data_IF_669923619189
#
_entry.id   IF_669923619189
#
_cell.length_a   1.000
_cell.length_b   1.000
_cell.length_c   1.000
_cell.angle_alpha   90.00
_cell.angle_beta   90.00
_cell.angle_gamma   90.00
#
_symmetry.space_group_name_H-M   'P 1'
#
loop_
_entity.id
_entity.type
_entity.pdbx_description
1 polymer ?
#
# COMPACT_ATOMS: atom_id res chain seq x y z
N UNK A 1 -30.43 30.51 -16.82
CA UNK A 1 -29.02 30.88 -16.15
C UNK A 1 -28.49 29.08 -17.13
N UNK A 2 -27.77 29.00 -17.73
CA UNK A 2 -26.88 28.03 -18.17
C UNK A 2 -25.59 27.56 -17.52
N UNK A 3 -25.42 26.37 -16.69
CA UNK A 3 -24.35 25.89 -16.24
C UNK A 3 -23.61 25.04 -17.25
N UNK A 4 -22.75 25.21 -17.89
CA UNK A 4 -21.77 24.85 -18.90
C UNK A 4 -20.73 23.77 -17.84
N UNK A 5 -21.15 21.88 -18.02
CA UNK A 5 -20.37 20.80 -17.64
C UNK A 5 -18.81 21.43 -18.23
N UNK A 6 -18.37 21.03 -17.52
CA UNK A 6 -16.61 20.95 -17.65
C UNK A 6 -16.49 19.37 -17.42
N UNK A 7 -15.77 19.18 -18.17
CA UNK A 7 -15.78 18.08 -18.20
C UNK A 7 -14.29 17.38 -17.22
N UNK A 8 -14.72 16.69 -16.07
CA UNK A 8 -14.26 15.87 -15.10
C UNK A 8 -13.53 14.48 -16.21
N UNK A 9 -12.29 14.07 -16.10
CA UNK A 9 -11.81 13.08 -16.60
C UNK A 9 -11.67 11.99 -15.39
N UNK A 10 -12.56 10.96 -15.39
CA UNK A 10 -12.77 10.15 -14.68
C UNK A 10 -11.22 9.27 -14.52
N UNK A 11 -11.15 9.16 -13.48
CA UNK A 11 -9.36 8.50 -13.29
C UNK A 11 -9.70 6.67 -13.51
N UNK A 12 -10.96 6.69 -13.37
CA UNK A 12 -11.07 4.96 -13.28
C UNK A 12 -11.31 4.61 -14.88
N UNK A 13 -11.13 5.03 -16.16
CA UNK A 13 -11.42 4.86 -17.73
C UNK A 13 -10.45 4.50 -18.20
N UNK A 14 -9.42 4.86 -17.82
CA UNK A 14 -7.87 4.75 -18.64
C UNK A 14 -7.43 3.09 -18.72
N UNK A 15 -7.92 2.69 -17.64
CA UNK A 15 -7.22 1.21 -17.22
C UNK A 15 -7.34 0.20 -18.77
N UNK A 16 -8.46 0.31 -19.86
CA UNK A 16 -8.76 -0.47 -20.60
C UNK A 16 -8.23 -0.67 -22.18
N UNK A 17 -7.75 0.12 -22.61
CA UNK A 17 -7.21 0.73 -23.99
C UNK A 17 -6.12 1.15 -24.39
N UNK A 18 -4.81 0.20 -24.48
CA UNK A 18 -3.77 0.12 -25.22
C UNK A 18 -3.24 -1.17 -25.32
N UNK A 19 -3.21 -2.30 -25.73
CA UNK A 19 -2.86 -3.80 -26.26
C UNK A 19 -2.15 -3.28 -27.71
N UNK A 20 -1.25 -3.06 -28.11
CA UNK A 20 -0.57 -3.80 -29.17
C UNK A 20 1.01 -3.17 -29.54
N UNK A 21 2.02 -3.83 -29.36
CA UNK A 21 2.98 -4.11 -30.36
C UNK A 21 4.08 -4.67 -29.79
N UNK A 22 4.24 -5.83 -29.85
CA UNK A 22 5.80 -6.62 -29.45
C UNK A 22 6.64 -6.99 -30.51
N UNK A 23 7.99 -6.11 -30.64
CA UNK A 23 9.02 -6.28 -31.31
C UNK A 23 10.30 -6.47 -30.88
N UNK A 24 11.15 -7.43 -30.32
CA UNK A 24 12.14 -8.07 -30.03
C UNK A 24 13.59 -7.42 -30.51
N UNK A 25 13.96 -6.97 -29.60
CA UNK A 25 15.22 -6.60 -30.27
C UNK A 25 16.46 -6.93 -28.96
N UNK A 26 17.29 -7.87 -30.05
CA UNK A 26 18.44 -8.40 -29.67
C UNK A 26 19.68 -7.19 -29.49
N UNK A 27 20.58 -7.28 -28.58
CA UNK A 27 21.66 -5.64 -27.96
C UNK A 27 22.34 -6.62 -28.85
N UNK A 28 23.41 -5.56 -28.75
CA UNK A 28 24.62 -5.68 -29.97
C UNK A 28 25.89 -6.72 -29.12
N UNK A 29 25.56 -7.40 -27.57
CA UNK A 29 26.21 -7.85 -26.87
C UNK A 29 25.86 -9.90 -26.89
N UNK A 30 25.32 -9.74 -27.16
CA UNK A 30 25.08 -11.25 -27.43
C UNK A 30 24.18 -11.61 -26.46
N UNK A 31 23.57 -10.98 -25.44
CA UNK A 31 23.19 -11.09 -24.35
C UNK A 31 21.48 -11.94 -24.74
N UNK A 32 21.34 -13.59 -24.97
CA UNK A 32 20.17 -14.03 -25.18
C UNK A 32 19.73 -14.85 -23.78
N UNK A 33 18.00 -14.84 -23.76
CA UNK A 33 17.35 -15.17 -23.31
C UNK A 33 17.31 -14.53 -21.22
N UNK A 34 16.31 -14.02 -21.14
CA UNK A 34 16.40 -13.86 -19.72
C UNK A 34 16.33 -15.76 -19.44
N UNK A 35 16.89 -15.25 -17.88
CA UNK A 35 17.32 -16.54 -16.97
C UNK A 35 15.94 -17.13 -16.45
N UNK A 36 15.22 -18.05 -16.85
CA UNK A 36 13.81 -18.43 -16.75
C UNK A 36 13.62 -19.07 -15.50
N UNK A 37 14.88 -19.03 -14.65
CA UNK A 37 14.46 -19.63 -13.40
C UNK A 37 14.01 -18.33 -12.32
N UNK A 38 13.88 -17.04 -12.88
CA UNK A 38 13.88 -15.75 -11.86
C UNK A 38 12.10 -15.81 -12.10
N UNK A 39 11.77 -16.36 -12.87
CA UNK A 39 10.06 -16.40 -13.26
C UNK A 39 9.22 -16.71 -12.19
N UNK A 40 8.93 -15.99 -11.44
CA UNK A 40 7.83 -16.45 -10.22
C UNK A 40 6.48 -16.55 -11.04
N UNK A 41 5.72 -17.97 -10.89
CA UNK A 41 4.47 -18.23 -11.79
C UNK A 41 4.90 -18.01 -13.01
N UNK A 42 5.97 -17.71 -14.39
CA UNK A 42 5.54 -17.47 -15.11
C UNK A 42 6.14 -15.74 -15.65
N UNK A 43 5.63 -14.74 -14.57
CA UNK A 43 5.66 -13.21 -14.46
C UNK A 43 7.15 -12.96 -14.95
N UNK A 44 7.45 -11.55 -15.55
CA UNK A 44 8.45 -10.99 -15.21
C UNK A 44 8.92 -10.09 -13.85
N UNK A 45 10.02 -9.66 -14.01
CA UNK A 45 10.62 -9.43 -12.64
C UNK A 45 10.19 -8.43 -12.29
N UNK A 46 9.63 -7.28 -12.94
CA UNK A 46 8.94 -6.01 -13.19
C UNK A 46 7.65 -6.53 -12.38
N UNK A 47 6.80 -7.37 -13.21
CA UNK A 47 5.33 -7.63 -12.79
C UNK A 47 5.61 -8.91 -10.94
N UNK A 48 6.18 -9.68 -10.82
CA UNK A 48 6.67 -9.72 -9.97
C UNK A 48 7.31 -8.62 -8.06
N UNK A 49 7.36 -8.15 -9.04
CA UNK A 49 7.84 -6.50 -7.84
C UNK A 49 6.91 -5.35 -7.96
N UNK A 50 5.72 -5.04 -9.05
CA UNK A 50 4.40 -4.85 -8.55
C UNK A 50 3.64 -5.30 -7.73
N UNK A 51 3.15 -7.01 -8.18
CA UNK A 51 2.56 -7.75 -6.76
C UNK A 51 2.85 -8.04 -5.73
N UNK A 52 4.42 -7.59 -5.60
CA UNK A 52 5.09 -7.45 -3.97
C UNK A 52 5.21 -6.27 -3.25
N UNK A 53 4.84 -5.15 -4.12
CA UNK A 53 4.44 -3.96 -3.45
C UNK A 53 2.83 -4.14 -3.30
N UNK A 54 1.99 -4.76 -4.28
CA UNK A 54 0.47 -4.76 -3.44
C UNK A 54 0.78 -5.39 -2.56
N UNK A 55 1.15 -6.44 -2.74
CA UNK A 55 0.74 -7.53 -1.52
C UNK A 55 1.10 -6.69 -0.05
N UNK A 56 2.55 -6.25 0.24
CA UNK A 56 3.37 -5.15 1.06
C UNK A 56 2.37 -4.36 1.38
N UNK A 57 1.25 -3.80 0.50
CA UNK A 57 0.37 -2.91 0.98
C UNK A 57 -0.29 -2.81 1.82
N UNK A 58 -1.13 -4.17 1.82
CA UNK A 58 -1.78 -4.83 2.42
C UNK A 58 -1.70 -5.22 4.00
N UNK A 59 0.10 -5.95 3.66
CA UNK A 59 0.48 -6.36 5.40
C UNK A 59 0.73 -4.64 5.75
N UNK A 60 1.06 -3.85 5.77
CA UNK A 60 1.43 -2.36 6.43
C UNK A 60 0.24 -2.22 7.02
N UNK A 61 -0.62 -1.23 5.72
CA UNK A 61 -1.84 -0.71 5.92
C UNK A 61 -2.33 -1.94 7.74
N UNK A 62 -2.71 -3.21 6.98
CA UNK A 62 -3.30 -4.01 7.90
C UNK A 62 -2.42 -3.47 9.25
N UNK A 63 -1.62 -3.81 9.31
CA UNK A 63 -0.70 -3.79 10.97
C UNK A 63 -0.91 -2.35 11.20
N UNK A 64 -0.65 -1.10 10.63
CA UNK A 64 -0.91 0.27 10.96
C UNK A 64 -1.95 0.05 11.28
N UNK A 65 -3.77 -0.10 11.21
CA UNK A 65 -4.79 -0.23 11.56
C UNK A 65 -4.96 -1.24 12.51
N UNK A 66 -3.89 -2.27 12.97
CA UNK A 66 -4.27 -3.11 13.94
C UNK A 66 -4.46 -4.42 13.66
N UNK A 67 -4.70 -5.13 12.52
CA UNK A 67 -4.70 -6.02 11.75
C UNK A 67 -3.81 -7.04 11.93
N UNK A 68 -4.26 -8.34 12.58
CA UNK A 68 -3.40 -9.45 12.79
C UNK A 68 -2.72 -10.15 10.86
N UNK A 69 -1.85 -10.19 11.02
CA UNK A 69 -0.75 -10.48 9.66
C UNK A 69 -1.05 -11.85 9.57
N UNK A 70 -1.51 -12.93 9.03
CA UNK A 70 -0.73 -14.66 9.25
C UNK A 70 0.56 -14.61 8.36
N UNK A 71 0.54 -14.24 7.14
CA UNK A 71 1.33 -14.39 6.34
C UNK A 71 1.05 -13.60 4.96
N UNK A 72 1.71 -13.63 4.01
CA UNK A 72 2.05 -13.00 2.37
C UNK A 72 2.79 -13.81 1.78
N UNK A 73 2.12 -13.98 0.30
CA UNK A 73 3.06 -14.60 -0.62
C UNK A 73 2.64 -13.80 -2.06
N UNK A 74 3.88 -13.91 -2.98
CA UNK A 74 3.56 -13.52 -4.20
C UNK A 74 3.57 -14.57 -5.10
N UNK A 75 3.41 -16.07 -4.92
CA UNK A 75 3.19 -16.91 -5.48
C UNK A 75 1.74 -17.12 -6.12
N UNK A 76 1.37 -16.87 -7.36
CA UNK A 76 0.38 -17.21 -8.01
C UNK A 76 -0.44 -18.26 -7.52
N UNK A 77 -1.94 -18.19 -7.05
CA UNK A 77 -2.44 -19.38 -7.02
C UNK A 77 -4.08 -19.52 -8.07
N UNK A 78 -4.76 -19.77 -7.88
CA UNK A 78 -6.22 -19.91 -8.22
C UNK A 78 -7.03 -18.99 -8.11
N UNK A 79 -7.02 -17.72 -8.97
CA UNK A 79 -7.54 -16.90 -8.94
C UNK A 79 -6.86 -15.21 -8.48
N UNK A 80 -5.92 -15.53 -7.87
CA UNK A 80 -4.87 -14.53 -7.19
C UNK A 80 -3.31 -14.28 -7.77
N UNK A 81 -3.11 -12.95 -8.13
CA UNK A 81 -1.26 -12.99 -8.41
C UNK A 81 -0.68 -12.77 -6.87
N UNK A 82 -1.27 -12.32 -6.29
CA UNK A 82 -0.50 -12.67 -4.61
C UNK A 82 -1.32 -12.55 -3.94
N UNK A 83 -1.11 -12.74 -2.39
CA UNK A 83 -2.43 -13.40 -1.24
C UNK A 83 -1.49 -12.87 -0.16
N UNK A 84 -2.23 -11.62 0.75
CA UNK A 84 -1.88 -11.89 2.06
C UNK A 84 -3.17 -12.25 2.65
N UNK A 85 -2.95 -13.03 4.01
CA UNK A 85 -4.13 -13.57 4.74
C UNK A 85 -3.69 -13.19 6.36
N UNK A 86 -4.98 -13.97 7.00
CA UNK A 86 -4.72 -13.31 8.69
C UNK A 86 -4.18 -15.06 9.45
N UNK A 87 -4.23 -14.77 11.07
CA UNK A 87 -3.82 -15.59 11.58
C UNK A 87 -4.53 -17.23 11.62
N UNK A 88 -6.21 -16.98 11.06
CA UNK A 88 -6.63 -18.04 11.92
C UNK A 88 -6.46 -18.78 10.48
N UNK A 89 -6.40 -18.64 9.02
CA UNK A 89 -6.65 -19.49 8.15
C UNK A 89 -5.54 -19.21 7.05
N UNK A 90 -4.60 -19.95 7.44
CA UNK A 90 -2.95 -20.05 6.04
C UNK A 90 -3.72 -20.30 4.31
N UNK A 91 -3.45 -19.23 3.25
CA UNK A 91 -4.11 -18.97 2.15
C UNK A 91 -5.40 -18.42 1.90
N UNK A 92 -6.07 -18.09 2.97
CA UNK A 92 -7.08 -17.02 2.96
C UNK A 92 -7.19 -15.33 3.16
N UNK A 93 -7.70 -14.74 2.21
CA UNK A 93 -7.29 -13.52 1.63
C UNK A 93 -7.60 -12.54 3.00
N UNK A 94 -7.00 -11.85 3.57
CA UNK A 94 -6.87 -10.58 4.75
C UNK A 94 -8.42 -9.88 5.21
N UNK A 95 -9.35 -10.75 4.14
CA UNK A 95 -10.92 -10.85 4.71
C UNK A 95 -11.57 -11.59 5.48
N UNK A 96 -11.96 -12.07 6.70
CA UNK A 96 -12.18 -12.53 7.70
C UNK A 96 -12.85 -14.22 7.24
N UNK A 97 -11.89 -14.59 7.13
CA UNK A 97 -12.18 -16.25 7.26
C UNK A 97 -12.54 -17.16 6.15
N UNK A 98 -12.99 -16.96 5.10
CA UNK A 98 -13.67 -17.45 4.09
C UNK A 98 -13.15 -17.28 2.67
N UNK A 99 -11.90 -16.67 2.63
CA UNK A 99 -11.56 -16.12 1.27
C UNK A 99 -12.59 -15.09 -0.11
N UNK A 100 -12.28 -15.24 -0.92
CA UNK A 100 -13.17 -14.17 -1.96
C UNK A 100 -14.88 -14.01 -1.40
N UNK A 101 -14.95 -15.22 -1.39
CA UNK A 101 -16.66 -15.51 -0.79
C UNK A 101 -17.17 -14.56 0.33
N UNK A 102 -16.22 -13.85 1.13
CA UNK A 102 -16.42 -13.49 2.42
C UNK A 102 -17.08 -12.16 2.56
N UNK A 103 -16.82 -11.83 1.68
CA UNK A 103 -17.75 -10.01 1.76
C UNK A 103 -19.20 -10.11 1.26
N UNK A 104 -19.16 -10.85 0.46
CA UNK A 104 -20.87 -11.02 -0.09
C UNK A 104 -21.83 -11.61 1.58
N UNK A 105 -20.71 -12.98 1.79
CA UNK A 105 -21.37 -13.91 2.71
C UNK A 105 -21.78 -12.83 3.67
N UNK A 106 -20.98 -11.70 4.38
CA UNK A 106 -20.72 -11.14 5.43
C UNK A 106 -22.09 -9.88 5.30
N UNK A 107 -22.17 -9.20 4.48
CA UNK A 107 -23.58 -8.41 3.94
C UNK A 107 -24.83 -9.19 3.88
N UNK A 108 -24.65 -10.21 3.44
CA UNK A 108 -25.83 -11.20 3.58
C UNK A 108 -26.40 -11.39 5.25
N UNK A 109 -25.37 -12.06 5.63
CA UNK A 109 -25.73 -12.34 6.93
C UNK A 109 -25.74 -11.06 7.92
N UNK A 110 -25.14 -9.70 7.89
CA UNK A 110 -24.88 -8.97 8.88
C UNK A 110 -26.43 -7.24 8.11
N UNK A 111 -26.21 -7.42 7.01
CA UNK A 111 -27.05 -6.46 6.12
C UNK A 111 -28.69 -6.24 6.81
N UNK A 112 -29.13 -7.70 6.99
CA UNK A 112 -30.64 -7.50 7.42
C UNK A 112 -30.84 -7.13 9.18
N UNK A 113 -29.38 -6.92 9.86
CA UNK A 113 -29.39 -6.34 11.22
C UNK A 113 -28.90 -5.36 10.94
N UNK A 114 -28.70 -4.20 9.88
CA UNK A 114 -28.06 -3.26 10.22
C UNK A 114 -29.16 -2.46 10.27
N UNK A 115 -29.18 -1.34 11.12
CA UNK A 115 -30.12 0.08 11.61
C UNK A 115 -30.38 0.51 10.39
N UNK A 116 -31.88 1.13 9.67
CA UNK A 116 -32.30 1.69 8.76
C UNK A 116 -32.46 3.06 9.08
N UNK A 117 -32.70 4.21 8.33
CA UNK A 117 -32.39 5.38 7.93
C UNK A 117 -33.32 6.04 9.16
N UNK A 118 -32.50 6.68 10.18
CA UNK A 118 -32.48 7.59 11.36
C UNK A 118 -32.69 6.29 12.51
N UNK A 119 -32.75 5.38 12.57
CA UNK A 119 -32.58 4.47 13.66
C UNK A 119 -31.16 4.77 14.34
N UNK A 120 -30.77 4.07 15.02
CA UNK A 120 -29.52 4.31 16.05
C UNK A 120 -28.51 3.32 15.89
N UNK A 121 -27.32 3.76 15.61
CA UNK A 121 -26.22 3.06 15.02
C UNK A 121 -24.78 2.79 16.63
N UNK A 122 -25.17 3.08 17.71
CA UNK A 122 -24.68 2.57 18.59
C UNK A 122 -24.42 1.51 18.74
N UNK A 123 -25.28 0.26 18.67
CA UNK A 123 -25.48 -1.43 19.28
C UNK A 123 -24.63 -1.80 18.15
N UNK A 124 -23.98 -1.55 16.33
CA UNK A 124 -23.21 -1.77 15.53
C UNK A 124 -22.56 -1.14 15.20
N UNK A 125 -21.77 -0.57 16.07
CA UNK A 125 -20.80 0.88 16.17
C UNK A 125 -19.48 -0.07 15.60
N UNK A 126 -19.21 -1.45 15.88
CA UNK A 126 -18.27 -2.74 15.74
C UNK A 126 -17.81 -2.73 14.74
N UNK A 127 -19.43 -2.82 13.59
CA UNK A 127 -19.75 -3.15 11.99
C UNK A 127 -19.01 -1.87 11.26
N UNK A 128 -19.35 -0.92 12.06
CA UNK A 128 -19.23 0.47 11.01
C UNK A 128 -17.06 0.48 11.37
N UNK A 129 -16.82 0.27 12.23
CA UNK A 129 -15.27 0.48 12.70
C UNK A 129 -14.91 -0.48 11.83
N UNK A 130 -15.24 -1.99 11.88
CA UNK A 130 -14.68 -3.24 10.57
C UNK A 130 -14.54 -2.82 8.97
N UNK A 131 -15.73 -2.12 8.90
CA UNK A 131 -15.76 -1.75 7.19
C UNK A 131 -15.11 -0.72 6.80
N UNK A 132 -14.93 0.40 7.86
CA UNK A 132 -14.01 1.83 7.28
C UNK A 132 -12.75 0.94 7.56
N UNK A 133 -11.67 -0.19 8.93
CA UNK A 133 -10.78 -0.91 8.27
C UNK A 133 -10.29 -1.73 7.03
N UNK A 134 -11.63 -2.56 6.97
CA UNK A 134 -11.02 -3.45 5.94
C UNK A 134 -11.28 -2.87 4.72
N UNK A 135 -12.10 -1.37 4.23
CA UNK A 135 -12.26 -0.44 2.80
C UNK A 135 -10.69 -0.25 3.14
N UNK A 136 -9.96 0.31 3.91
CA UNK A 136 -8.60 1.55 3.97
C UNK A 136 -7.60 0.15 3.71
N UNK A 137 -7.91 -1.44 4.24
CA UNK A 137 -7.02 -2.68 3.81
C UNK A 137 -7.31 -3.26 2.44
N UNK A 138 -8.28 -3.14 1.90
CA UNK A 138 -8.91 -3.22 0.67
C UNK A 138 -8.07 -2.50 -0.43
N UNK A 139 -8.34 -1.01 -0.30
CA UNK A 139 -7.71 -0.32 -1.35
C UNK A 139 -6.13 -0.01 -0.94
N UNK A 140 -5.42 -0.91 0.29
CA UNK A 140 -3.69 -0.89 0.30
C UNK A 140 -3.34 -1.35 -1.20
N UNK A 141 -3.05 -2.20 -1.66
CA UNK A 141 -2.58 -2.64 -2.49
C UNK A 141 -2.50 -1.44 -3.68
N UNK A 142 -3.54 -1.52 -3.77
CA UNK A 142 -3.96 -0.68 -5.02
C UNK A 142 -2.95 0.63 -5.07
N UNK A 143 -3.07 1.33 -3.79
CA UNK A 143 -2.87 2.52 -3.47
C UNK A 143 -0.90 2.37 -3.38
N UNK A 144 -0.30 1.38 -3.07
CA UNK A 144 1.06 0.90 -2.92
C UNK A 144 1.54 0.91 -4.27
N UNK A 145 1.16 0.23 -5.22
CA UNK A 145 1.09 0.07 -6.21
C UNK A 145 0.99 1.91 -7.44
N UNK A 146 0.25 2.36 -7.06
CA UNK A 146 0.15 3.52 -7.26
C UNK A 146 1.44 4.52 -7.30
N UNK A 147 1.43 4.53 -6.06
CA UNK A 147 2.48 5.79 -5.26
C UNK A 147 4.14 5.30 -5.13
N UNK A 148 4.18 3.87 -5.44
CA UNK A 148 5.79 3.57 -5.73
C UNK A 148 6.25 2.56 -6.38
N UNK A 149 5.27 2.48 -7.73
CA UNK A 149 5.84 1.92 -9.02
C UNK A 149 5.10 2.84 -10.13
N UNK A 150 5.88 4.00 -10.48
CA UNK A 150 5.19 5.29 -10.88
C UNK A 150 5.57 4.75 -12.67
N UNK A 151 5.86 4.13 -13.08
CA UNK A 151 6.43 4.28 -14.21
C UNK A 151 4.92 3.48 -15.36
N UNK A 152 4.53 2.57 -14.40
CA UNK A 152 2.74 2.08 -14.96
C UNK A 152 1.98 2.32 -14.44
N UNK A 153 0.63 2.54 -14.96
CA UNK A 153 -0.55 2.44 -13.86
C UNK A 153 -0.46 0.97 -13.25
N UNK A 154 -1.38 1.09 -11.81
CA UNK A 154 -1.68 -0.36 -11.42
C UNK A 154 -2.67 -0.82 -11.99
N UNK A 155 -2.08 -2.07 -11.46
CA UNK A 155 -3.39 -3.28 -12.32
C UNK A 155 -4.77 -3.41 -11.28
N UNK A 156 -5.66 -3.96 -12.69
CA UNK A 156 -6.74 -3.87 -11.90
C UNK A 156 -7.26 -4.80 -11.05
N UNK A 157 -7.49 -4.29 -9.96
CA UNK A 157 -7.37 -4.87 -8.49
C UNK A 157 -8.76 -5.30 -8.50
N UNK A 158 -9.67 -5.79 -9.08
CA UNK A 158 -11.08 -6.18 -9.74
C UNK A 158 -11.29 -6.84 -7.84
N UNK A 159 -10.82 -7.87 -7.77
CA UNK A 159 -11.13 -8.39 -6.39
C UNK A 159 -11.20 -7.66 -4.91
N UNK A 160 -10.34 -6.89 -5.04
CA UNK A 160 -10.32 -5.99 -3.88
C UNK A 160 -11.49 -4.55 -3.73
N UNK A 161 -11.39 -3.76 -4.72
CA UNK A 161 -12.46 -3.18 -5.79
C UNK A 161 -13.69 -3.86 -5.38
N UNK A 162 -14.18 -4.95 -5.73
CA UNK A 162 -15.69 -5.63 -5.63
C UNK A 162 -16.15 -5.57 -3.92
N UNK A 163 -15.15 -6.68 -3.47
CA UNK A 163 -14.98 -6.17 -1.68
C UNK A 163 -15.50 -5.01 -1.41
N UNK A 164 -14.55 -4.26 -1.09
CA UNK A 164 -14.57 -2.99 -0.90
C UNK A 164 -16.07 -1.93 -1.39
N UNK A 165 -16.24 -2.16 -2.04
CA UNK A 165 -17.56 -1.81 -2.68
C UNK A 165 -19.01 -2.57 -2.16
N UNK A 166 -18.54 -3.95 -1.70
CA UNK A 166 -19.64 -4.89 -0.88
C UNK A 166 -19.69 -4.36 0.33
N UNK A 167 -18.54 -4.07 1.27
CA UNK A 167 -18.52 -3.99 2.31
C UNK A 167 -19.09 -2.38 2.35
N UNK A 168 -19.00 -1.45 2.23
CA UNK A 168 -19.44 -0.11 2.10
C UNK A 168 -21.06 -0.36 2.14
N UNK A 169 -21.76 -0.94 1.56
CA UNK A 169 -22.66 -1.06 1.01
C UNK A 169 -23.74 -1.24 2.44
N UNK A 170 -23.15 -2.12 3.31
CA UNK A 170 -23.66 -1.63 5.44
C UNK A 170 -23.49 -0.20 5.57
N UNK A 171 -22.80 0.65 5.11
CA UNK A 171 -22.75 1.97 5.84
C UNK A 171 -23.08 2.89 4.62
N UNK A 172 -23.17 2.56 3.60
CA UNK A 172 -23.49 3.83 2.85
C UNK A 172 -25.26 3.69 1.98
N UNK A 173 -26.21 4.36 1.87
CA UNK A 173 -27.14 4.32 1.47
C UNK A 173 -27.54 4.57 0.01
N UNK A 174 -26.07 4.58 -0.90
CA UNK A 174 -26.65 5.04 -2.25
C UNK A 174 -24.97 4.26 -2.85
N UNK A 175 -24.75 4.76 -4.34
CA UNK A 175 -23.83 4.58 -4.89
C UNK A 175 -23.00 5.42 -4.68
N UNK A 176 -23.45 6.67 -4.99
CA UNK A 176 -22.13 7.90 -4.55
C UNK A 176 -21.48 8.18 -3.71
N UNK A 177 -21.94 7.40 -2.31
CA UNK A 177 -21.70 7.51 -0.88
C UNK A 177 -20.72 6.23 -0.78
N UNK A 178 -21.20 5.07 -1.57
CA UNK A 178 -19.81 4.41 -2.06
C UNK A 178 -19.01 4.28 -2.59
N UNK A 179 -18.85 5.42 -3.55
CA UNK A 179 -17.33 5.74 -4.64
C UNK A 179 -16.87 6.84 -3.33
N UNK A 180 -17.75 7.76 -3.16
CA UNK A 180 -16.42 8.64 -2.28
C UNK A 180 -16.09 7.90 -1.14
N UNK A 181 -16.80 7.04 -0.23
CA UNK A 181 -16.29 6.17 0.86
C UNK A 181 -14.84 5.83 0.64
N UNK A 182 -15.21 4.91 -0.53
CA UNK A 182 -14.13 4.23 -1.54
C UNK A 182 -12.59 5.02 -1.46
N UNK A 183 -12.99 6.11 -2.87
CA UNK A 183 -12.14 7.37 -2.79
C UNK A 183 -11.28 7.25 -1.17
N UNK A 184 -12.05 8.33 -0.32
CA UNK A 184 -11.58 8.11 0.96
C UNK A 184 -10.47 6.90 1.41
N UNK A 185 -10.87 5.96 1.55
CA UNK A 185 -10.18 4.19 1.81
C UNK A 185 -8.80 4.18 1.34
N UNK A 186 -8.49 4.82 -0.10
CA UNK A 186 -7.63 4.91 -0.66
C UNK A 186 -6.69 5.88 -0.13
N UNK A 187 -7.24 7.11 -0.40
CA UNK A 187 -6.38 8.65 -0.16
C UNK A 187 -5.84 8.00 1.51
N UNK A 188 -6.73 7.53 2.62
CA UNK A 188 -6.12 7.26 3.55
C UNK A 188 -5.20 5.90 3.45
N UNK A 189 -5.21 5.04 2.42
CA UNK A 189 -4.21 4.24 2.67
C UNK A 189 -2.87 5.05 1.84
N UNK A 190 -3.14 5.65 0.98
CA UNK A 190 -2.09 6.23 0.46
C UNK A 190 -0.94 7.04 1.75
N UNK A 191 -1.90 7.93 2.40
CA UNK A 191 -1.23 8.63 3.60
C UNK A 191 -0.51 7.18 4.66
N UNK A 192 -0.82 6.37 4.82
CA UNK A 192 -0.26 5.57 5.59
C UNK A 192 1.06 4.75 4.98
N UNK A 193 0.85 4.55 3.67
CA UNK A 193 1.57 3.82 2.83
C UNK A 193 3.19 5.17 2.69
N UNK A 194 2.77 6.45 2.42
CA UNK A 194 3.52 7.62 2.37
C UNK A 194 3.92 7.32 3.84
N UNK A 195 3.56 7.27 4.63
CA UNK A 195 4.12 7.42 6.38
C UNK A 195 5.01 5.97 6.73
N UNK A 196 4.83 4.78 6.14
CA UNK A 196 5.91 3.80 6.16
C UNK A 196 5.94 3.14 5.39
N UNK A 197 6.40 4.09 4.29
CA UNK A 197 6.79 3.66 3.08
C UNK A 197 8.05 2.84 2.83
N UNK A 198 9.09 2.93 3.87
CA UNK A 198 10.48 2.17 3.97
C UNK A 198 9.62 0.94 4.35
N UNK A 199 9.34 0.47 4.80
CA UNK A 199 8.85 -0.46 5.73
C UNK A 199 8.19 -1.29 4.52
N UNK A 200 7.07 -0.87 3.46
CA UNK A 200 6.56 -1.25 2.44
C UNK A 200 7.37 -1.93 1.50
N UNK A 201 8.24 -0.77 1.10
CA UNK A 201 10.12 -1.17 0.09
C UNK A 201 10.40 -2.44 0.82
N UNK A 202 10.55 -2.49 2.09
CA UNK A 202 11.45 -3.74 2.70
C UNK A 202 10.91 -5.10 2.89
N UNK A 203 9.46 -5.06 2.98
CA UNK A 203 8.58 -6.14 3.29
C UNK A 203 8.41 -7.10 1.42
N UNK A 204 8.37 -6.05 0.25
CA UNK A 204 8.57 -6.44 -0.96
C UNK A 204 9.61 -6.32 -1.43
N UNK A 205 10.83 -5.96 -1.01
CA UNK A 205 12.41 -6.88 -0.85
C UNK A 205 12.14 -8.00 -0.47
N UNK A 206 11.74 -8.19 0.71
CA UNK A 206 11.71 -9.37 1.70
C UNK A 206 10.91 -10.70 0.58
N UNK A 207 9.71 -10.53 0.18
CA UNK A 207 8.74 -11.24 -1.02
C UNK A 207 9.70 -11.43 -1.66
N UNK A 208 10.72 -10.58 -2.30
CA UNK A 208 11.63 -10.83 -3.75
C UNK A 208 12.55 -12.51 -3.53
N UNK A 209 13.76 -11.20 -2.14
CA UNK A 209 14.52 -12.21 -2.18
C UNK A 209 14.15 -13.72 -0.99
N UNK A 210 12.87 -13.83 -0.69
CA UNK A 210 12.66 -15.20 0.14
C UNK A 210 12.61 -16.44 -1.04
N UNK A 211 13.33 -17.20 -0.87
CA UNK A 211 13.40 -18.68 -1.49
C UNK A 211 11.64 -19.05 -1.52
N UNK A 212 10.92 -19.31 -1.22
CA UNK A 212 9.34 -19.50 -1.59
C UNK A 212 8.85 -18.29 -1.98
N UNK A 213 9.31 -17.29 -2.04
CA UNK A 213 8.35 -15.95 -2.13
C UNK A 213 7.15 -15.73 -1.17
N UNK A 214 7.31 -15.97 0.09
CA UNK A 214 5.99 -16.08 0.98
C UNK A 214 6.45 -15.74 2.18
N UNK A 215 6.19 -14.85 2.95
CA UNK A 215 6.64 -14.78 4.57
C UNK A 215 5.44 -15.14 5.43
N UNK A 216 5.99 -15.42 6.42
CA UNK A 216 4.89 -15.61 7.58
C UNK A 216 5.06 -14.63 8.45
N UNK A 217 4.32 -14.44 9.67
CA UNK A 217 3.79 -13.62 10.49
C UNK A 217 5.09 -12.89 10.91
N UNK A 218 6.07 -13.95 11.55
CA UNK A 218 7.13 -13.74 12.21
C UNK A 218 8.44 -13.45 11.28
N UNK A 219 8.16 -13.15 10.14
CA UNK A 219 9.22 -12.96 9.13
C UNK A 219 8.66 -11.77 8.71
N UNK A 220 7.72 -11.52 8.43
CA UNK A 220 6.90 -10.00 8.37
C UNK A 220 7.37 -9.02 9.68
N UNK A 221 7.35 -9.53 10.77
CA UNK A 221 7.55 -8.90 12.07
C UNK A 221 9.24 -8.35 12.17
N UNK A 222 10.08 -9.21 11.49
CA UNK A 222 11.27 -9.30 11.49
C UNK A 222 11.76 -8.10 10.60
N UNK A 223 10.77 -8.41 8.92
CA UNK A 223 11.11 -6.88 8.32
C UNK A 223 10.95 -5.72 8.70
N UNK A 224 9.41 -5.72 8.93
CA UNK A 224 9.10 -4.54 9.71
C UNK A 224 10.26 -4.03 10.74
N UNK A 225 11.01 -4.43 11.73
CA UNK A 225 11.64 -4.01 13.11
C UNK A 225 12.78 -4.03 12.35
N UNK A 226 13.47 -4.51 11.22
CA UNK A 226 14.83 -4.01 10.60
C UNK A 226 14.64 -3.07 9.39
N UNK A 227 13.65 -2.64 9.05
CA UNK A 227 13.34 -1.86 8.37
C UNK A 227 13.20 0.00 9.05
N UNK A 228 12.80 -0.26 10.27
CA UNK A 228 12.59 0.73 11.76
C UNK A 228 13.93 1.37 11.79
N UNK A 229 14.72 -0.33 12.11
CA UNK A 229 15.59 0.34 12.68
C UNK A 229 16.91 1.00 11.46
N UNK A 230 16.78 0.50 10.50
CA UNK A 230 17.23 1.45 9.43
C UNK A 230 17.30 2.60 9.26
N UNK A 231 15.62 3.35 9.34
CA UNK A 231 15.24 4.59 9.42
C UNK A 231 15.86 5.15 10.76
N UNK A 232 15.81 4.61 11.68
CA UNK A 232 16.55 5.77 12.91
C UNK A 232 17.84 5.79 12.97
N UNK A 233 18.40 4.39 12.39
CA UNK A 233 19.84 4.89 12.42
C UNK A 233 20.30 6.06 11.44
N UNK A 234 19.23 5.72 10.00
CA UNK A 234 19.84 7.45 9.21
C UNK A 234 19.36 8.60 9.71
N UNK A 235 18.41 8.51 10.18
CA UNK A 235 18.04 9.72 10.68
C UNK A 235 18.92 10.14 12.15
N UNK A 236 19.33 9.19 12.72
CA UNK A 236 20.64 9.67 13.56
C UNK A 236 21.76 10.13 13.07
N UNK A 237 22.38 9.11 11.63
CA UNK A 237 23.49 9.86 11.19
C UNK A 237 23.24 10.89 10.58
N UNK A 238 21.95 11.45 10.19
CA UNK A 238 21.52 12.54 9.58
C UNK A 238 21.92 13.81 10.65
N UNK A 239 20.91 13.54 11.73
CA UNK A 239 21.17 14.41 12.83
C UNK A 239 22.40 14.71 13.25
N UNK A 240 23.10 13.84 13.31
CA UNK A 240 24.55 14.11 13.73
C UNK A 240 25.85 14.98 12.95
N UNK A 241 25.54 14.88 11.48
CA UNK A 241 26.05 15.82 10.06
C UNK A 241 25.32 17.27 10.68
N UNK A 242 24.42 17.49 10.48
CA UNK A 242 23.21 18.56 10.83
C UNK A 242 24.09 19.17 12.26
N UNK A 243 24.18 18.76 13.34
CA UNK A 243 24.56 18.99 14.37
C UNK A 243 26.10 19.83 14.07
N UNK A 244 26.99 18.52 13.49
CA UNK A 244 28.65 19.19 13.33
C UNK A 244 28.80 20.47 12.19
N UNK A 245 27.53 20.53 11.30
CA UNK A 245 27.50 21.44 10.18
C UNK A 245 27.26 22.85 11.43
N UNK A 246 26.23 22.78 12.20
CA UNK A 246 25.90 23.74 13.04
C UNK A 246 27.01 24.16 14.16
N UNK A 247 27.61 23.54 14.70
CA UNK A 247 29.08 23.35 15.34
C UNK A 247 30.43 24.58 14.69
N UNK A 248 30.45 24.04 13.51
CA UNK A 248 31.38 24.71 12.43
C UNK A 248 31.24 25.67 11.73
N UNK A 249 30.09 25.75 12.17
CA UNK A 249 29.43 27.53 11.53
C UNK A 249 28.88 28.28 12.45
N UNK A 250 28.95 28.19 13.82
CA UNK A 250 28.71 28.91 15.23
C UNK A 250 30.71 29.12 15.35
N UNK A 251 31.63 27.99 15.24
CA UNK A 251 32.84 28.53 15.30
C UNK A 251 33.49 29.63 14.49
N UNK A 252 32.78 30.14 13.51
CA UNK A 252 33.31 31.06 12.12
C UNK A 252 32.90 32.20 12.53
N UNK A 253 31.60 32.39 13.40
CA UNK A 253 30.40 33.52 13.60
C UNK A 253 31.60 34.63 14.38
N UNK A 254 32.46 34.19 15.19
CA UNK A 254 33.34 35.37 16.18
C UNK A 254 34.43 35.70 15.36
N UNK A 255 34.41 35.15 14.41
CA UNK A 255 35.83 35.66 13.04
C UNK A 255 35.13 36.73 12.35
N UNK A 256 33.85 37.05 12.38
CA UNK A 256 33.21 37.81 11.60
C UNK A 256 32.73 39.21 12.27
N UNK A 257 32.10 39.19 13.34
CA UNK A 257 32.28 40.46 14.32
C UNK A 257 33.55 40.91 14.85
N UNK A 258 34.26 41.44 13.77
CA UNK A 258 35.37 42.27 14.51
C UNK A 258 34.82 43.23 14.99
N UNK A 259 35.31 43.17 16.71
CA UNK A 259 35.29 43.80 17.45
C UNK A 259 36.44 44.61 17.48
N UNK A 260 36.51 45.87 16.69
CA UNK A 260 37.58 46.72 16.16
C UNK A 260 37.50 47.56 17.39
N UNK A 261 38.11 46.91 18.69
CA UNK A 261 38.40 48.03 19.66
C UNK A 261 40.22 48.88 19.14
N UNK A 262 39.98 49.89 18.53
CA UNK A 262 41.09 50.56 18.11
C UNK A 262 41.00 51.55 19.46
N UNK A 263 41.83 51.10 20.25
CA UNK A 263 42.23 52.04 21.46
C UNK A 263 42.44 53.84 20.72
N UNK A 264 41.28 54.28 21.47
CA UNK A 264 41.35 55.91 21.49
C UNK A 264 42.50 56.11 22.67
N UNK A 265 43.64 56.43 22.57
CA UNK A 265 44.31 57.79 23.25
C UNK A 265 44.35 59.15 23.29
#
# INVERSE_FOLDING_TARGET
MNFRSRGDCDPLTRASEAAASGSNVVDAAGRSAFDQSLLIGGRSPTDSWRVALHEAGHVVVGRALGSEVGGVTIVPGDGFAGLTWGPANPGTKLSNADGDAAAPKLVETIGPMMPGPGEARDAVADVFANVHISAIELMAGTAAETILHTDNPPWDAVSDVVKCKTLATLICSSERSIEQFMIFAFEEAVALINRHRAVVLAIAQALIDHPAHTLNAAEIDAAIASAVSRENQQAEFARREQMTRAAQSAARFPTLIGYDHAEAQ
#
